data_IF_860397299253
#
_entry.id   IF_860397299253
#
_cell.length_a   1.000
_cell.length_b   1.000
_cell.length_c   1.000
_cell.angle_alpha   90.00
_cell.angle_beta   90.00
_cell.angle_gamma   90.00
#
_symmetry.space_group_name_H-M   'P 1'
#
loop_
_entity.id
_entity.type
_entity.pdbx_description
1 polymer ?
#
# COMPACT_ATOMS: atom_id res chain seq x y z
N UNK A 1 -15.05 0.50 -2.97
CA UNK A 1 -14.18 0.14 -2.00
C UNK A 1 -14.18 0.63 -0.66
N UNK A 2 -14.76 0.11 0.50
CA UNK A 2 -15.31 1.26 1.13
C UNK A 2 -13.76 2.15 1.79
N UNK A 3 -13.12 1.11 2.09
CA UNK A 3 -11.70 2.06 2.41
C UNK A 3 -11.35 2.99 1.79
N UNK A 4 -11.14 3.12 0.46
CA UNK A 4 -10.87 4.65 -0.37
C UNK A 4 -11.98 5.75 0.15
N UNK A 5 -13.15 5.37 0.88
CA UNK A 5 -13.56 6.19 1.56
C UNK A 5 -13.35 6.47 2.70
N UNK A 6 -12.87 5.89 3.66
CA UNK A 6 -12.49 6.31 4.69
C UNK A 6 -11.03 6.86 5.14
N UNK A 7 -10.52 6.21 3.77
CA UNK A 7 -9.19 6.94 3.46
C UNK A 7 -9.31 8.63 3.03
N UNK A 8 -9.95 8.75 2.32
CA UNK A 8 -10.16 9.91 1.62
C UNK A 8 -10.94 10.37 2.85
N UNK A 9 -11.53 10.45 3.98
CA UNK A 9 -11.74 11.39 5.39
C UNK A 9 -10.81 11.48 6.35
N UNK A 10 -9.86 10.87 6.04
CA UNK A 10 -8.97 10.77 6.88
C UNK A 10 -8.82 9.55 8.21
N UNK A 11 -9.88 8.98 7.82
CA UNK A 11 -10.68 7.67 8.73
C UNK A 11 -9.29 6.71 8.28
N UNK A 12 -8.17 6.70 8.81
CA UNK A 12 -7.27 5.94 8.16
C UNK A 12 -6.46 4.91 8.65
N UNK A 13 -7.10 4.52 9.68
CA UNK A 13 -7.29 2.73 11.07
C UNK A 13 -7.95 2.21 10.11
N UNK A 14 -9.98 2.43 10.32
CA UNK A 14 -10.56 1.85 9.57
C UNK A 14 -10.09 1.41 7.84
N UNK A 15 -9.73 2.17 7.10
CA UNK A 15 -9.00 2.15 5.63
C UNK A 15 -7.98 0.77 6.07
N UNK A 16 -7.16 0.89 7.22
CA UNK A 16 -6.00 0.24 7.25
C UNK A 16 -6.28 -1.13 7.44
N UNK A 17 -7.48 -1.40 8.30
CA UNK A 17 -8.59 -2.15 9.02
C UNK A 17 -9.35 -3.43 7.82
N UNK A 18 -9.91 -2.48 6.79
CA UNK A 18 -10.61 -3.14 5.70
C UNK A 18 -9.42 -3.36 4.93
N UNK A 19 -8.14 -2.55 4.61
CA UNK A 19 -7.35 -3.43 3.27
C UNK A 19 -6.80 -4.69 3.93
N UNK A 20 -6.86 -5.00 5.53
CA UNK A 20 -5.59 -6.29 5.79
C UNK A 20 -6.54 -7.21 6.33
N UNK A 21 -7.55 -7.14 7.00
CA UNK A 21 -8.15 -8.03 7.13
C UNK A 21 -8.89 -8.71 6.25
N UNK A 22 -9.64 -7.81 5.15
CA UNK A 22 -10.60 -8.23 4.26
C UNK A 22 -10.18 -8.08 2.79
N UNK A 23 -9.35 -6.92 2.31
CA UNK A 23 -8.77 -6.54 1.24
C UNK A 23 -7.72 -7.73 0.79
N UNK A 24 -6.83 -7.29 1.24
CA UNK A 24 -6.07 -8.52 1.02
C UNK A 24 -5.76 -10.25 1.32
N UNK A 25 -5.98 -10.69 1.87
CA UNK A 25 -6.58 -11.97 1.70
C UNK A 25 -7.10 -12.44 0.84
N UNK A 26 -8.01 -11.49 0.28
CA UNK A 26 -8.65 -11.71 -0.74
C UNK A 26 -8.23 -12.16 -1.88
N UNK A 27 -7.03 -11.18 -2.19
CA UNK A 27 -6.58 -10.89 -3.25
C UNK A 27 -5.22 -12.17 -3.25
N UNK A 28 -4.86 -11.85 -2.19
CA UNK A 28 -3.76 -13.58 -2.48
C UNK A 28 -3.99 -14.49 -2.16
N UNK A 29 -5.24 -15.17 -2.22
CA UNK A 29 -6.00 -16.43 -2.40
C UNK A 29 -6.36 -16.24 -4.08
N UNK A 30 -6.60 -15.31 -4.39
CA UNK A 30 -6.82 -14.66 -6.29
C UNK A 30 -5.97 -15.26 -6.96
N UNK A 31 -4.66 -14.82 -6.23
CA UNK A 31 -3.25 -14.94 -6.87
C UNK A 31 -3.43 -13.45 -8.27
N UNK A 32 -4.40 -12.84 -7.59
CA UNK A 32 -4.36 -11.81 -8.55
C UNK A 32 -3.24 -10.86 -8.06
N UNK A 33 -2.12 -10.67 -9.26
CA UNK A 33 -0.90 -9.93 -9.22
C UNK A 33 -0.73 -8.32 -9.07
N UNK A 34 -1.72 -7.69 -9.83
CA UNK A 34 -1.79 -6.47 -10.31
C UNK A 34 -3.15 -6.46 -9.16
N UNK A 35 -4.00 -7.07 -8.62
CA UNK A 35 -5.26 -6.20 -7.66
C UNK A 35 -4.09 -6.37 -5.95
N UNK A 36 -2.86 -7.44 -6.06
CA UNK A 36 -2.17 -7.00 -4.62
C UNK A 36 -0.94 -6.22 -4.97
N UNK A 37 -0.75 -5.90 -5.64
CA UNK A 37 0.18 -4.44 -5.98
C UNK A 37 -0.53 -3.40 -5.37
N UNK A 38 -1.93 -3.14 -6.50
CA UNK A 38 -2.45 -1.70 -5.94
C UNK A 38 -2.75 -1.61 -4.56
N UNK A 39 -3.35 -2.97 -3.83
CA UNK A 39 -3.72 -3.04 -1.93
C UNK A 39 -2.15 -2.81 -1.79
N UNK A 40 -1.59 -3.55 -1.69
CA UNK A 40 -0.01 -3.42 -1.09
C UNK A 40 -0.02 -1.55 -0.77
N UNK A 41 0.51 -1.35 -2.31
CA UNK A 41 0.42 0.35 -2.58
C UNK A 41 -0.07 1.55 -1.58
N UNK A 42 -1.38 0.79 -1.45
CA UNK A 42 -2.87 1.73 -0.95
C UNK A 42 -2.22 1.90 1.23
N UNK A 43 -1.72 0.24 1.32
CA UNK A 43 -1.87 0.41 2.80
C UNK A 43 -0.38 1.09 3.08
N UNK A 44 0.43 1.04 2.06
CA UNK A 44 1.88 1.75 2.74
C UNK A 44 1.42 3.08 2.40
N UNK A 45 0.61 3.70 1.77
CA UNK A 45 -0.14 5.37 1.45
C UNK A 45 -0.15 5.25 2.91
N UNK A 46 -1.15 4.47 3.37
CA UNK A 46 -2.30 5.17 4.42
C UNK A 46 -1.13 5.17 5.37
N UNK A 47 -0.21 4.15 6.02
CA UNK A 47 0.82 3.97 6.36
C UNK A 47 1.73 5.33 6.87
N UNK A 48 1.91 6.25 5.58
CA UNK A 48 2.54 7.10 5.31
C UNK A 48 1.73 8.28 5.93
N UNK A 49 0.17 8.31 5.53
CA UNK A 49 -0.81 9.61 6.18
C UNK A 49 -0.58 9.54 7.26
N UNK A 50 -0.88 8.45 7.82
CA UNK A 50 -1.41 7.92 8.90
C UNK A 50 -0.10 8.64 10.37
N UNK A 51 1.31 8.57 10.03
CA UNK A 51 2.50 9.04 10.10
C UNK A 51 2.56 8.82 11.95
N UNK A 52 2.46 7.53 12.34
CA UNK A 52 2.41 7.11 14.03
C UNK A 52 3.59 6.34 14.18
N UNK A 53 4.11 6.85 14.83
CA UNK A 53 5.49 5.78 15.51
C UNK A 53 5.61 4.48 15.01
N UNK A 54 6.63 4.07 13.99
CA UNK A 54 6.72 2.73 13.53
C UNK A 54 5.64 2.63 12.38
N UNK A 55 5.11 3.43 11.57
CA UNK A 55 4.42 3.24 10.40
C UNK A 55 5.17 3.86 9.14
N UNK A 56 5.88 4.40 9.33
CA UNK A 56 7.13 4.35 8.27
C UNK A 56 7.68 3.01 7.66
N UNK A 57 8.57 2.14 8.71
CA UNK A 57 9.03 0.80 8.39
C UNK A 57 7.94 -0.12 8.04
N UNK A 58 6.70 0.07 8.44
CA UNK A 58 5.28 -0.76 7.73
C UNK A 58 5.22 -0.09 6.27
N UNK A 59 5.23 0.77 5.83
CA UNK A 59 4.78 1.44 4.96
C UNK A 59 5.84 0.79 3.88
N UNK A 60 7.01 0.95 4.38
CA UNK A 60 8.38 0.88 3.32
C UNK A 60 8.65 -1.01 3.16
N UNK A 61 7.66 -1.47 3.93
CA UNK A 61 7.63 -2.99 3.95
C UNK A 61 6.29 -3.00 2.54
N UNK A 62 5.48 -2.46 2.92
CA UNK A 62 4.13 -2.59 1.75
C UNK A 62 4.69 -2.13 0.58
N UNK A 63 5.15 -0.95 0.36
CA UNK A 63 5.83 -0.44 -0.37
C UNK A 63 6.84 -1.37 -1.26
N UNK A 64 7.48 -1.91 -0.78
CA UNK A 64 8.48 -2.59 -1.20
C UNK A 64 8.10 -3.81 -2.11
N UNK A 65 7.22 -4.65 -1.24
CA UNK A 65 6.67 -5.35 -2.31
C UNK A 65 5.39 -5.21 -3.33
N UNK A 66 5.23 -3.72 -3.38
CA UNK A 66 4.33 -2.91 -3.97
C UNK A 66 5.08 -2.72 -5.34
N UNK A 67 6.45 -2.13 -5.23
CA UNK A 67 7.32 -1.90 -6.08
C UNK A 67 7.65 -3.20 -6.99
N UNK A 68 8.49 -4.61 -5.81
CA UNK A 68 8.44 -6.16 -6.69
C UNK A 68 7.41 -6.72 -7.35
N UNK A 69 6.27 -6.61 -7.47
CA UNK A 69 5.51 -6.79 -8.26
C UNK A 69 5.34 -5.40 -9.26
N UNK A 70 4.91 -5.06 -9.08
CA UNK A 70 5.42 -3.53 -10.34
C UNK A 70 6.46 -4.00 -11.80
N UNK A 71 7.75 -4.08 -11.00
CA UNK A 71 8.84 -4.72 -11.59
C UNK A 71 8.72 -5.33 -12.57
N UNK A 72 8.08 -7.16 -11.58
CA UNK A 72 7.85 -8.24 -11.84
C UNK A 72 7.02 -8.31 -13.27
N UNK A 73 5.82 -7.54 -12.78
CA UNK A 73 4.62 -7.11 -14.13
C UNK A 73 5.53 -6.04 -15.00
N UNK A 74 6.16 -5.15 -15.08
CA UNK A 74 6.96 -4.42 -15.89
C UNK A 74 5.70 -3.12 -16.29
N UNK A 75 5.19 -2.93 -15.27
CA UNK A 75 4.22 -1.50 -15.07
C UNK A 75 4.98 -0.44 -14.89
N UNK A 76 4.50 0.17 -15.50
CA UNK A 76 4.97 2.22 -15.35
C UNK A 76 4.95 2.70 -13.93
N UNK A 77 3.86 1.94 -13.11
CA UNK A 77 3.40 2.37 -11.62
C UNK A 77 4.80 2.08 -10.85
N UNK A 78 5.80 1.23 -10.71
CA UNK A 78 6.84 0.40 -10.75
C UNK A 78 7.74 2.31 -10.29
N UNK A 79 7.94 3.01 -11.24
CA UNK A 79 8.96 4.53 -11.37
C UNK A 79 7.96 4.98 -9.92
N UNK A 80 6.62 5.43 -10.01
CA UNK A 80 5.88 6.09 -9.11
C UNK A 80 6.00 5.51 -7.46
N UNK A 81 6.29 4.19 -7.39
CA UNK A 81 6.31 3.75 -6.13
C UNK A 81 7.38 4.29 -5.31
N UNK A 82 8.55 3.85 -6.57
CA UNK A 82 10.07 3.93 -6.32
C UNK A 82 10.47 5.60 -5.92
N UNK A 83 9.65 6.48 -6.24
CA UNK A 83 9.59 8.00 -6.00
C UNK A 83 9.47 7.84 -4.50
N UNK A 84 7.95 7.42 -3.90
CA UNK A 84 7.12 7.29 -2.78
C UNK A 84 8.11 7.22 -1.98
N UNK A 85 8.78 5.43 -1.94
CA UNK A 85 9.54 4.80 -1.48
C UNK A 85 11.12 5.73 -0.76
N UNK A 86 11.44 6.33 -2.18
CA UNK A 86 12.81 7.34 -1.78
C UNK A 86 12.20 8.34 -0.74
N UNK A 87 11.19 9.25 -1.30
CA UNK A 87 10.20 10.59 -0.41
C UNK A 87 10.79 9.90 1.29
N UNK A 88 9.93 8.68 1.49
CA UNK A 88 9.67 8.42 2.51
C UNK A 88 10.98 8.28 3.54
N UNK A 89 11.90 7.81 2.80
CA UNK A 89 13.21 6.87 3.50
C UNK A 89 14.08 8.67 3.44
N UNK A 90 13.81 9.50 2.82
CA UNK A 90 14.62 11.17 2.92
C UNK A 90 13.90 12.10 4.44
N UNK A 91 12.80 11.21 4.81
CA UNK A 91 12.35 12.01 6.15
C UNK A 91 12.39 11.75 7.45
#
# INVERSE_FOLDING_TARGET
KIADVFQARGELDEALRIRQEEELPVYERLRSAQDLLVCRAKIGINYLARGAAGDRQTALEFLNLALQDAQRLKLPEAQQIAEIIRQAVNQ
#
